data_IF_469615077757
#
_entry.id   IF_469615077757
#
_cell.length_a   1.000
_cell.length_b   1.000
_cell.length_c   1.000
_cell.angle_alpha   90.00
_cell.angle_beta   90.00
_cell.angle_gamma   90.00
#
_symmetry.space_group_name_H-M   'P 1'
#
loop_
_entity.id
_entity.type
_entity.pdbx_description
1 polymer ?
#
# COMPACT_ATOMS: atom_id res chain seq x y z
N UNK A 1 17.04 27.54 -48.48
CA UNK A 1 17.02 27.22 -47.19
C UNK A 1 15.99 26.64 -46.12
N UNK A 2 16.49 25.68 -46.00
CA UNK A 2 16.05 24.19 -45.47
C UNK A 2 16.45 24.03 -43.84
N UNK A 3 15.67 24.18 -42.93
CA UNK A 3 15.47 23.86 -41.76
C UNK A 3 14.60 22.71 -41.57
N UNK A 4 14.55 21.38 -41.23
CA UNK A 4 13.97 20.35 -41.13
C UNK A 4 13.22 20.00 -39.72
N UNK A 5 12.02 20.01 -40.00
CA UNK A 5 11.23 19.83 -39.30
C UNK A 5 11.16 18.30 -38.89
N UNK A 6 12.48 18.06 -37.69
CA UNK A 6 12.36 16.30 -37.22
C UNK A 6 11.77 16.62 -35.92
N UNK A 7 10.13 17.02 -36.11
CA UNK A 7 9.35 16.19 -35.01
C UNK A 7 9.31 14.76 -35.13
N UNK A 8 10.73 13.87 -34.28
CA UNK A 8 10.64 12.76 -34.49
C UNK A 8 11.48 11.96 -32.89
N UNK A 9 10.85 11.64 -32.02
CA UNK A 9 11.39 10.56 -31.28
C UNK A 9 11.86 10.86 -30.28
N UNK A 10 11.19 11.74 -29.21
CA UNK A 10 11.20 11.34 -27.33
C UNK A 10 10.05 10.93 -26.94
N UNK A 11 9.32 10.02 -27.44
CA UNK A 11 8.62 9.36 -26.88
C UNK A 11 9.81 8.63 -25.59
N UNK A 12 9.94 9.50 -24.35
CA UNK A 12 9.83 9.02 -23.61
C UNK A 12 9.23 8.18 -22.97
N UNK A 13 9.21 6.75 -23.00
CA UNK A 13 8.97 5.52 -22.42
C UNK A 13 8.68 5.88 -20.66
N UNK A 14 7.56 6.88 -20.38
CA UNK A 14 6.90 7.00 -19.23
C UNK A 14 6.04 6.09 -18.56
N UNK A 15 6.95 4.68 -18.58
CA UNK A 15 6.39 3.62 -17.86
C UNK A 15 5.35 4.24 -17.30
N UNK A 16 3.90 3.94 -16.52
CA UNK A 16 3.32 4.67 -16.11
C UNK A 16 4.15 5.00 -14.41
N UNK A 17 3.99 5.92 -14.05
CA UNK A 17 4.48 5.98 -12.67
C UNK A 17 3.68 5.38 -11.12
N UNK A 18 4.07 4.63 -11.68
CA UNK A 18 3.14 3.15 -10.58
C UNK A 18 3.52 3.69 -9.50
N UNK A 19 2.46 4.06 -8.49
CA UNK A 19 2.84 4.08 -7.07
C UNK A 19 3.01 2.94 -6.58
N UNK A 20 4.69 3.19 -5.93
CA UNK A 20 5.16 2.67 -5.36
C UNK A 20 4.51 1.45 -4.12
N UNK A 21 4.75 0.42 -4.04
CA UNK A 21 3.90 -0.54 -3.83
C UNK A 21 4.62 -0.12 -1.67
N UNK A 22 3.41 -0.47 -1.07
CA UNK A 22 3.79 -0.30 0.32
C UNK A 22 3.07 -1.59 1.17
N UNK A 23 4.03 -2.22 2.24
CA UNK A 23 3.44 -3.07 2.80
C UNK A 23 2.61 -2.80 4.15
N UNK A 24 1.30 -3.10 4.46
CA UNK A 24 0.58 -2.94 5.32
C UNK A 24 0.74 -4.05 6.32
N UNK A 25 1.17 -3.74 7.48
CA UNK A 25 1.77 -5.06 8.51
C UNK A 25 0.94 -5.69 9.79
N UNK A 26 0.03 -6.30 10.35
CA UNK A 26 -0.68 -6.76 11.27
C UNK A 26 0.33 -7.83 12.18
N UNK A 27 0.62 -7.23 13.21
CA UNK A 27 0.95 -7.98 14.61
C UNK A 27 0.08 -8.45 15.32
N UNK A 28 -0.33 -9.93 15.51
CA UNK A 28 -1.25 -11.20 15.93
C UNK A 28 -0.68 -11.11 18.03
N UNK A 29 -1.75 -10.93 18.78
CA UNK A 29 -1.37 -11.31 20.20
C UNK A 29 -0.29 -12.73 19.87
N UNK A 30 -0.24 -13.68 18.91
CA UNK A 30 0.44 -15.05 18.94
C UNK A 30 2.14 -14.64 18.57
N UNK A 31 1.94 -13.35 17.68
CA UNK A 31 3.42 -13.15 17.41
C UNK A 31 3.46 -13.17 15.53
N UNK A 32 2.02 -13.86 15.68
CA UNK A 32 1.93 -14.02 13.75
C UNK A 32 2.09 -12.92 13.60
N UNK A 33 2.55 -12.78 12.00
CA UNK A 33 2.19 -11.57 11.18
C UNK A 33 1.58 -11.76 9.76
N UNK A 34 0.51 -10.88 9.93
CA UNK A 34 -0.51 -10.58 7.87
C UNK A 34 0.40 -9.69 7.82
N UNK A 35 0.57 -10.06 6.26
CA UNK A 35 1.17 -8.58 5.73
C UNK A 35 0.38 -8.68 3.95
N UNK A 36 -0.11 -6.96 4.04
CA UNK A 36 -0.85 -7.07 2.64
C UNK A 36 -0.25 -6.27 2.48
N UNK A 37 0.26 -6.22 0.56
CA UNK A 37 1.30 -5.81 -0.42
C UNK A 37 -0.07 -4.60 -1.23
N UNK A 38 0.17 -3.23 -1.45
CA UNK A 38 -0.56 -2.79 -2.33
C UNK A 38 -0.03 -1.48 -2.40
N UNK A 39 -0.78 -0.29 -3.64
CA UNK A 39 -0.02 0.96 -3.82
C UNK A 39 0.12 1.78 -2.12
N UNK A 40 0.77 2.77 -2.47
CA UNK A 40 0.44 3.99 -1.05
C UNK A 40 -0.44 4.44 -0.38
N UNK A 41 -1.25 4.67 -1.80
CA UNK A 41 -2.36 5.32 -1.53
C UNK A 41 -3.47 4.62 -0.64
N UNK A 42 -3.38 3.23 -1.07
CA UNK A 42 -4.48 1.89 -0.69
C UNK A 42 -3.87 1.70 0.94
N UNK A 43 -3.00 2.03 0.92
CA UNK A 43 -2.09 0.83 2.65
C UNK A 43 -2.49 2.28 3.28
N UNK A 44 -2.14 3.44 3.22
CA UNK A 44 -2.39 4.65 4.21
C UNK A 44 -3.86 5.09 3.99
N UNK A 45 -5.26 4.51 2.73
CA UNK A 45 -6.35 4.66 3.57
C UNK A 45 -6.94 3.98 4.06
N UNK A 46 -6.42 2.46 3.93
CA UNK A 46 -7.05 1.41 4.99
C UNK A 46 -6.76 1.92 6.06
N UNK A 47 -5.54 2.65 6.73
CA UNK A 47 -4.96 2.48 8.05
C UNK A 47 -5.98 3.85 8.41
N UNK A 48 -6.17 4.42 7.47
CA UNK A 48 -7.19 5.87 8.14
C UNK A 48 -8.54 5.55 7.82
N UNK A 49 -8.98 4.50 7.42
CA UNK A 49 -10.34 3.95 7.64
C UNK A 49 -10.48 3.33 9.35
N UNK A 50 -8.97 2.73 9.41
CA UNK A 50 -9.29 1.80 10.94
C UNK A 50 -9.18 2.65 12.08
N UNK A 51 -8.20 3.68 11.77
CA UNK A 51 -8.24 5.00 12.78
C UNK A 51 -9.79 5.80 12.91
N UNK A 52 -10.80 6.18 11.83
CA UNK A 52 -11.62 6.61 11.92
C UNK A 52 -12.96 5.92 12.70
N UNK A 53 -12.79 4.39 12.54
CA UNK A 53 -13.77 3.47 12.71
C UNK A 53 -13.38 3.27 14.20
N UNK A 54 -12.30 3.23 14.51
CA UNK A 54 -12.25 3.40 16.24
C UNK A 54 -12.69 4.11 17.23
N UNK A 55 -12.56 5.79 16.35
CA UNK A 55 -12.64 7.01 16.54
C UNK A 55 -14.73 6.44 16.74
N UNK A 56 -14.97 6.70 15.90
CA UNK A 56 -16.41 6.82 15.36
C UNK A 56 -17.42 5.44 16.45
N UNK A 57 -16.91 4.32 16.53
CA UNK A 57 -18.03 3.10 16.82
C UNK A 57 -17.15 2.23 17.89
N UNK A 58 -16.00 2.52 18.45
CA UNK A 58 -15.31 1.82 19.63
C UNK A 58 -14.69 0.88 19.10
N UNK A 59 -13.87 -0.41 19.77
CA UNK A 59 -13.00 -1.16 19.22
C UNK A 59 -13.45 -2.09 17.74
N UNK A 60 -12.70 -1.75 16.91
CA UNK A 60 -12.96 -2.84 15.93
C UNK A 60 -12.90 -4.02 16.10
N UNK A 61 -13.55 -4.87 15.90
CA UNK A 61 -13.59 -6.21 15.82
C UNK A 61 -13.21 -6.94 14.72
N UNK A 62 -13.46 -6.40 13.25
CA UNK A 62 -12.92 -7.22 12.02
C UNK A 62 -12.65 -5.99 11.17
N UNK A 63 -11.50 -6.46 10.29
CA UNK A 63 -10.82 -5.11 9.73
C UNK A 63 -10.56 -5.85 7.93
N UNK A 64 -11.74 -5.29 6.89
CA UNK A 64 -11.80 -5.86 5.85
C UNK A 64 -10.60 -5.49 4.40
N UNK A 65 -9.63 -6.20 4.21
CA UNK A 65 -8.62 -5.86 3.46
C UNK A 65 -9.51 -7.03 2.09
N UNK A 66 -8.58 -6.47 1.12
CA UNK A 66 -9.09 -7.22 -0.43
C UNK A 66 -8.39 -8.99 -0.47
N UNK A 67 -7.70 -8.83 0.50
CA UNK A 67 -6.71 -10.70 0.57
C UNK A 67 -8.13 -11.25 1.79
N UNK A 68 -8.75 -10.55 2.61
CA UNK A 68 -9.49 -11.24 3.62
C UNK A 68 -10.02 -10.70 4.73
N UNK A 69 -10.03 -11.03 6.10
CA UNK A 69 -10.77 -10.11 6.91
C UNK A 69 -9.44 -10.33 8.25
N UNK A 70 -9.25 -10.10 8.78
CA UNK A 70 -8.34 -9.52 9.90
C UNK A 70 -9.15 -9.49 11.46
N UNK A 71 -9.30 -10.37 12.48
CA UNK A 71 -9.81 -9.86 13.65
C UNK A 71 -9.01 -9.17 14.67
N UNK A 72 -9.25 -7.91 14.56
CA UNK A 72 -8.81 -6.85 15.37
C UNK A 72 -8.48 -6.81 16.67
N UNK A 73 -9.41 -7.78 17.37
CA UNK A 73 -9.29 -8.14 18.58
C UNK A 73 -8.13 -9.24 19.23
N UNK A 74 -7.31 -9.56 17.90
CA UNK A 74 -6.41 -10.06 18.18
C UNK A 74 -4.82 -9.27 17.66
N UNK A 75 -5.29 -8.00 17.12
CA UNK A 75 -3.88 -7.23 16.82
C UNK A 75 -3.44 -6.77 17.84
N UNK A 76 -2.12 -6.84 17.67
CA UNK A 76 -1.65 -5.99 18.67
C UNK A 76 -0.91 -4.70 18.15
N UNK A 77 0.03 -4.50 17.06
CA UNK A 77 0.56 -3.93 16.41
C UNK A 77 0.77 -3.47 14.81
N UNK A 78 -0.24 -2.32 14.77
CA UNK A 78 -0.16 -1.95 12.86
C UNK A 78 1.20 -1.31 12.56
N UNK A 79 1.34 -1.76 11.36
CA UNK A 79 2.82 -1.29 11.08
C UNK A 79 2.78 -1.17 9.50
N UNK A 80 3.17 0.01 8.90
CA UNK A 80 3.82 0.14 7.64
C UNK A 80 4.77 0.53 7.19
N UNK A 81 5.03 0.45 5.89
CA UNK A 81 6.72 0.43 5.34
C UNK A 81 6.52 0.08 3.68
N UNK A 82 7.35 1.22 2.86
CA UNK A 82 7.89 0.88 1.97
C UNK A 82 7.93 -0.23 1.52
N UNK A 83 7.31 -1.28 0.46
CA UNK A 83 8.16 -2.28 -0.32
C UNK A 83 9.76 -1.98 -0.34
N UNK A 84 10.63 -2.97 0.29
CA UNK A 84 12.09 -2.90 -0.68
C UNK A 84 12.10 -2.91 -2.08
N UNK A 85 12.75 -2.30 -2.57
CA UNK A 85 13.01 -2.67 -4.40
C UNK A 85 13.34 -3.64 -4.67
N UNK A 86 12.49 -4.74 -5.32
CA UNK A 86 13.56 -5.39 -5.61
C UNK A 86 15.02 -5.88 -6.29
N UNK A 87 15.83 -6.63 -5.20
CA UNK A 87 17.05 -6.36 -5.79
C UNK A 87 17.53 -7.09 -6.45
N UNK A 88 18.10 -6.57 -7.91
CA UNK A 88 18.13 -7.59 -9.23
C UNK A 88 19.52 -7.82 -9.31
N UNK A 89 19.51 -9.36 -9.46
CA UNK A 89 20.93 -10.03 -8.98
C UNK A 89 21.88 -9.49 -10.38
#
# INVERSE_FOLDING_TARGET
MSDDITADDRLQDTAPDAEPDWILKFTLRGGSTVEWIGSKSAVFGALEELKTHDRATGPLNWFFLPMGAINMGEVRVVTIRPCPPETKP
#
